data_IF_672751419856
#
_entry.id   IF_672751419856
#
_cell.length_a   1.000
_cell.length_b   1.000
_cell.length_c   1.000
_cell.angle_alpha   90.00
_cell.angle_beta   90.00
_cell.angle_gamma   90.00
#
_symmetry.space_group_name_H-M   'P 1'
#
loop_
_entity.id
_entity.type
_entity.pdbx_description
1 polymer ?
#
# COMPACT_ATOMS: atom_id res chain seq x y z
N UNK A 1 0.75 -21.06 6.98
CA UNK A 1 -0.93 -20.73 6.76
C UNK A 1 -0.83 -19.35 7.34
N UNK A 2 -0.84 -19.42 8.85
CA UNK A 2 -0.72 -17.65 9.24
C UNK A 2 -0.79 -16.23 8.58
N UNK A 3 0.25 -16.66 7.87
CA UNK A 3 1.24 -15.11 7.51
C UNK A 3 0.07 -14.97 6.05
N UNK A 4 -0.37 -15.62 5.59
CA UNK A 4 -1.09 -16.04 4.34
C UNK A 4 -3.06 -15.08 4.69
N UNK A 5 -3.76 -15.81 5.80
CA UNK A 5 -4.52 -15.64 5.91
C UNK A 5 -4.94 -13.84 6.36
N UNK A 6 -3.77 -13.62 7.30
CA UNK A 6 -3.53 -12.79 8.15
C UNK A 6 -3.80 -11.39 6.57
N UNK A 7 -2.70 -11.74 5.91
CA UNK A 7 -2.32 -11.01 4.67
C UNK A 7 -3.19 -10.68 3.62
N UNK A 8 -4.11 -12.25 3.63
CA UNK A 8 -5.51 -11.47 2.81
C UNK A 8 -6.37 -10.44 3.73
N UNK A 9 -6.63 -11.18 4.69
CA UNK A 9 -7.33 -9.68 5.57
C UNK A 9 -7.27 -8.63 5.40
N UNK A 10 -5.62 -7.91 5.39
CA UNK A 10 -4.90 -6.80 5.74
C UNK A 10 -5.32 -6.37 3.95
N UNK A 11 -5.08 -7.08 3.14
CA UNK A 11 -5.55 -6.88 1.53
C UNK A 11 -6.87 -6.33 1.65
N UNK A 12 -7.69 -7.27 2.09
CA UNK A 12 -9.38 -6.75 2.05
C UNK A 12 -9.43 -5.12 2.96
N UNK A 13 -9.02 -4.93 4.01
CA UNK A 13 -8.58 -4.12 5.28
C UNK A 13 -8.09 -2.52 4.12
N UNK A 14 -7.15 -2.94 3.36
CA UNK A 14 -6.50 -1.85 2.74
C UNK A 14 -7.37 -1.47 1.26
N UNK A 15 -8.21 -2.35 0.93
CA UNK A 15 -8.91 -1.62 -0.25
C UNK A 15 -10.25 -1.16 0.61
N UNK A 16 -10.80 -1.39 1.39
CA UNK A 16 -11.18 -0.51 1.64
C UNK A 16 -11.48 0.50 2.35
N UNK A 17 -10.60 0.71 3.26
CA UNK A 17 -9.62 2.07 3.68
C UNK A 17 -9.01 2.78 2.99
N UNK A 18 -8.41 2.49 1.62
CA UNK A 18 -7.63 3.14 0.62
C UNK A 18 -8.79 3.49 0.27
N UNK A 19 -9.77 3.32 -0.63
CA UNK A 19 -10.94 4.16 -1.26
C UNK A 19 -11.31 5.03 -0.49
N UNK A 20 -11.77 4.97 0.91
CA UNK A 20 -12.44 5.91 1.68
C UNK A 20 -11.18 7.20 1.64
N UNK A 21 -10.09 7.03 2.24
CA UNK A 21 -8.92 7.84 2.27
C UNK A 21 -8.42 8.50 0.74
N UNK A 22 -8.22 7.85 -0.35
CA UNK A 22 -8.37 8.39 -1.80
C UNK A 22 -9.85 9.19 -1.79
N UNK A 23 -10.80 9.00 -1.52
CA UNK A 23 -11.53 9.91 -2.43
C UNK A 23 -11.38 10.96 -1.12
N UNK A 24 -11.02 11.05 0.53
CA UNK A 24 -10.56 12.26 1.01
C UNK A 24 -9.31 13.15 0.12
N UNK A 25 -8.32 12.47 0.25
CA UNK A 25 -7.23 12.87 -0.47
C UNK A 25 -7.53 13.56 -1.54
N UNK A 26 -8.08 13.00 -2.78
CA UNK A 26 -8.71 13.51 -4.37
C UNK A 26 -9.63 14.93 -3.35
N UNK A 27 -10.38 15.06 -3.06
CA UNK A 27 -11.11 16.02 -2.21
C UNK A 27 -10.79 16.69 -1.71
N UNK A 28 -9.36 16.96 -0.94
CA UNK A 28 -8.28 17.88 -0.14
C UNK A 28 -7.28 18.62 -1.54
N UNK A 29 -6.66 17.46 -2.28
CA UNK A 29 -5.52 17.98 -2.76
C UNK A 29 -5.89 18.23 -4.34
N UNK A 30 -7.00 19.07 -4.70
CA UNK A 30 -7.32 19.97 -6.25
C UNK A 30 -7.85 21.04 -5.45
N UNK A 31 -7.19 21.94 -5.00
CA UNK A 31 -8.14 23.73 -4.66
C UNK A 31 -8.27 23.98 -6.56
N UNK A 32 -9.19 24.24 -6.95
CA UNK A 32 -9.90 24.85 -7.60
C UNK A 32 -8.66 26.02 -8.79
N UNK A 33 -7.91 26.36 -7.70
CA UNK A 33 -6.63 27.50 -8.05
C UNK A 33 -5.80 26.91 -8.83
N UNK A 34 -5.43 25.79 -7.70
CA UNK A 34 -4.06 25.04 -8.35
C UNK A 34 -4.48 24.43 -10.04
N UNK A 35 -5.90 23.89 -10.44
CA UNK A 35 -5.80 23.01 -11.59
C UNK A 35 -5.97 24.26 -13.02
N UNK A 36 -6.12 25.05 -12.46
CA UNK A 36 -5.76 26.33 -13.64
C UNK A 36 -4.08 26.89 -13.95
N UNK A 37 -3.32 26.34 -13.06
CA UNK A 37 -1.74 26.79 -13.18
C UNK A 37 -1.36 25.28 -13.68
N UNK A 38 -1.56 24.23 -13.08
CA UNK A 38 -1.25 22.93 -13.35
C UNK A 38 -1.72 22.50 -14.61
N UNK A 39 -0.98 22.96 -15.88
CA UNK A 39 -1.75 22.09 -17.09
C UNK A 39 -0.69 20.73 -17.38
N UNK A 40 -1.29 19.78 -17.87
CA UNK A 40 -0.48 18.46 -18.63
C UNK A 40 -0.14 17.57 -17.59
N UNK A 41 1.60 17.40 -17.62
CA UNK A 41 1.63 15.98 -17.06
C UNK A 41 2.15 16.31 -15.41
N UNK A 42 2.23 17.47 -14.80
CA UNK A 42 2.15 18.05 -13.45
C UNK A 42 0.90 17.79 -12.81
N UNK A 43 -0.16 17.98 -13.39
CA UNK A 43 -1.49 17.26 -12.57
C UNK A 43 -1.60 15.57 -12.26
N UNK A 44 -0.98 14.61 -13.77
CA UNK A 44 -0.83 13.80 -13.31
C UNK A 44 0.31 13.05 -12.42
N UNK A 45 1.16 13.48 -11.84
CA UNK A 45 2.30 13.69 -11.14
C UNK A 45 1.91 13.97 -9.79
N UNK A 46 1.00 14.66 -9.36
CA UNK A 46 0.14 15.80 -8.31
C UNK A 46 -0.78 14.34 -8.31
N UNK A 47 -1.47 14.00 -9.21
CA UNK A 47 -2.65 12.89 -8.86
C UNK A 47 -1.87 11.33 -8.41
N UNK A 48 -0.82 11.05 -8.78
CA UNK A 48 -0.04 9.95 -8.43
C UNK A 48 0.50 10.61 -6.77
N UNK A 49 1.11 11.64 -6.92
CA UNK A 49 2.06 11.84 -5.16
C UNK A 49 0.85 11.67 -4.32
N UNK A 50 -0.58 12.50 -4.62
CA UNK A 50 -1.21 13.29 -3.41
C UNK A 50 -2.16 11.85 -3.58
N UNK A 51 -3.02 11.69 -4.32
CA UNK A 51 -3.99 10.60 -4.02
C UNK A 51 -4.16 9.54 -3.73
N UNK A 52 -2.73 8.99 -5.40
CA UNK A 52 -2.88 7.34 -4.73
C UNK A 52 -1.59 7.05 -3.48
N UNK A 53 -0.39 8.26 -4.25
CA UNK A 53 0.64 7.99 -2.71
C UNK A 53 0.10 8.27 -1.41
N UNK A 54 -1.20 9.20 -1.19
CA UNK A 54 -1.43 8.91 0.12
C UNK A 54 -2.65 8.30 0.77
N UNK A 55 -3.36 8.39 -0.31
CA UNK A 55 -4.68 7.30 0.06
C UNK A 55 -4.24 6.24 -0.05
N UNK A 56 -3.78 5.28 -1.12
CA UNK A 56 -3.37 3.70 -0.63
C UNK A 56 -2.12 3.41 -0.69
N UNK A 57 -1.23 4.36 -0.45
CA UNK A 57 0.50 4.08 -0.64
C UNK A 57 0.35 3.61 0.68
N UNK A 58 0.06 4.97 1.85
CA UNK A 58 0.44 4.92 3.15
C UNK A 58 -0.33 3.97 3.90
N UNK A 59 -1.62 4.10 3.68
CA UNK A 59 -2.12 2.77 4.02
C UNK A 59 -1.93 1.25 3.97
N UNK A 60 -1.66 0.70 2.55
CA UNK A 60 -0.88 -0.16 2.60
C UNK A 60 0.68 -0.51 3.00
N UNK A 61 1.21 0.63 3.08
CA UNK A 61 2.64 0.46 4.32
C UNK A 61 2.47 0.35 5.42
N UNK A 62 1.65 0.80 5.82
CA UNK A 62 1.19 1.17 7.05
C UNK A 62 0.76 -0.32 8.10
N UNK A 63 -0.34 -0.81 7.51
CA UNK A 63 -1.27 -1.78 7.68
C UNK A 63 -0.16 -3.27 7.59
N UNK A 64 0.56 -3.52 6.49
CA UNK A 64 1.73 -4.55 5.73
C UNK A 64 2.72 -4.39 6.96
N UNK A 65 3.42 -3.53 6.99
CA UNK A 65 4.32 -3.35 8.06
C UNK A 65 4.13 -3.90 9.75
N UNK A 66 3.24 -2.74 10.06
CA UNK A 66 3.04 -2.81 11.26
C UNK A 66 1.90 -4.60 11.62
N UNK A 67 1.33 -5.41 11.06
CA UNK A 67 1.01 -6.48 10.94
C UNK A 67 2.09 -7.81 10.75
N UNK A 68 3.11 -7.35 10.42
CA UNK A 68 4.26 -7.86 10.04
C UNK A 68 4.93 -7.90 11.52
N UNK A 69 5.06 -6.66 11.94
CA UNK A 69 5.75 -6.43 13.10
C UNK A 69 5.31 -6.95 14.26
N UNK A 70 4.11 -7.09 14.39
CA UNK A 70 3.27 -7.03 15.61
C UNK A 70 3.05 -8.76 15.50
N UNK A 71 2.68 -9.17 14.81
CA UNK A 71 2.36 -10.65 14.55
C UNK A 71 3.37 -11.71 14.59
N UNK A 72 5.08 -10.71 14.14
CA UNK A 72 6.29 -11.52 13.91
C UNK A 72 5.74 -12.32 11.70
N UNK A 73 4.78 -12.03 11.09
CA UNK A 73 4.93 -12.91 10.33
C UNK A 73 5.86 -13.27 8.87
N UNK A 74 5.85 -13.87 8.09
CA UNK A 74 6.49 -13.77 7.14
C UNK A 74 6.27 -12.62 6.31
N UNK A 75 7.37 -11.73 6.09
CA UNK A 75 6.84 -10.07 5.61
C UNK A 75 6.69 -10.47 4.13
N UNK A 76 7.77 -11.31 2.91
CA UNK A 76 7.12 -11.02 1.68
C UNK A 76 5.46 -11.91 1.74
N UNK A 77 5.43 -12.82 2.37
CA UNK A 77 4.34 -13.76 2.07
C UNK A 77 3.30 -12.85 2.25
N UNK A 78 3.16 -11.96 3.46
CA UNK A 78 2.08 -10.85 3.63
C UNK A 78 1.82 -9.75 2.87
N UNK A 79 3.19 -9.79 2.30
CA UNK A 79 2.92 -8.24 1.67
C UNK A 79 2.33 -8.82 0.07
N UNK A 80 2.83 -10.20 -0.26
CA UNK A 80 2.04 -10.68 -1.88
C UNK A 80 0.79 -11.18 -1.88
N UNK A 81 0.38 -11.71 -0.64
CA UNK A 81 -0.82 -12.20 -0.29
C UNK A 81 -1.80 -10.46 0.08
N UNK A 82 -1.47 -9.66 0.39
CA UNK A 82 -2.33 -8.61 0.70
C UNK A 82 -2.39 -7.64 -0.24
N UNK A 83 -1.61 -7.85 -1.14
CA UNK A 83 -1.69 -7.01 -2.61
C UNK A 83 -2.18 -7.97 -3.56
N UNK A 84 -2.87 -8.76 -3.43
CA UNK A 84 -3.00 -9.55 -4.49
C UNK A 84 -4.92 -9.44 -4.00
N UNK A 85 -5.04 -9.85 -2.80
CA UNK A 85 -6.21 -9.51 -2.41
C UNK A 85 -6.86 -8.19 -2.18
N UNK A 86 -6.04 -7.15 -2.24
CA UNK A 86 -6.36 -5.92 -2.75
C UNK A 86 -6.75 -5.73 -4.09
N UNK A 87 -6.10 -5.85 -4.83
CA UNK A 87 -5.97 -5.88 -6.19
C UNK A 87 -7.37 -6.55 -6.73
N UNK A 88 -7.64 -7.66 -6.23
CA UNK A 88 -8.60 -9.00 -6.44
C UNK A 88 -10.12 -8.06 -6.07
N UNK A 89 -10.29 -7.88 -4.92
CA UNK A 89 -11.41 -7.20 -4.14
C UNK A 89 -11.91 -6.24 -5.31
N UNK A 90 -10.84 -4.52 -5.87
CA UNK A 90 -10.87 -3.79 -6.17
C UNK A 90 -11.29 -4.31 -7.57
N UNK A 91 -10.85 -4.93 -8.54
CA UNK A 91 -10.96 -5.70 -9.56
C UNK A 91 -12.67 -6.48 -9.51
N UNK A 92 -13.08 -7.14 -8.56
CA UNK A 92 -14.27 -7.51 -8.78
C UNK A 92 -15.25 -6.45 -8.21
N UNK A 93 -15.06 -5.15 -7.35
CA UNK A 93 -15.81 -4.13 -6.71
C UNK A 93 -16.18 -2.99 -8.05
N UNK A 94 -14.87 -2.65 -8.79
CA UNK A 94 -14.44 -1.61 -9.61
C UNK A 94 -14.37 -1.57 -10.99
N UNK A 95 -14.45 -2.92 -11.88
CA UNK A 95 -14.09 -3.62 -12.88
C UNK A 95 -14.66 -2.48 -14.34
N UNK A 96 -15.34 -0.91 -14.58
CA UNK A 96 -15.98 -0.38 -14.80
C UNK A 96 -14.89 0.76 -14.85
N UNK A 97 -13.81 0.89 -13.75
CA UNK A 97 -13.31 2.30 -13.79
C UNK A 97 -11.58 1.61 -14.12
N UNK A 98 -11.22 0.55 -14.77
CA UNK A 98 -10.14 0.00 -14.52
C UNK A 98 -9.01 0.45 -15.19
N UNK A 99 -9.09 1.91 -16.03
CA UNK A 99 -8.21 1.93 -17.14
C UNK A 99 -7.58 3.54 -16.19
N UNK A 100 -7.76 3.28 -14.80
CA UNK A 100 -6.90 4.32 -14.07
C UNK A 100 -6.15 3.83 -13.07
N UNK A 101 -5.70 2.56 -13.34
CA UNK A 101 -5.26 1.34 -12.27
C UNK A 101 -3.08 1.50 -12.38
N UNK A 102 -3.31 1.77 -13.56
CA UNK A 102 -1.50 1.54 -13.49
C UNK A 102 -0.87 2.38 -12.40
N UNK A 103 -1.36 3.82 -12.31
CA UNK A 103 -0.42 4.60 -11.37
C UNK A 103 -1.04 4.03 -9.65
N UNK A 104 -1.57 3.37 -9.35
CA UNK A 104 -2.53 2.49 -8.36
C UNK A 104 -1.33 1.71 -8.19
N UNK A 105 -1.31 0.38 -9.04
CA UNK A 105 -0.49 -0.27 -8.91
C UNK A 105 0.94 -0.25 -8.81
N UNK A 106 1.64 0.62 -8.79
CA UNK A 106 3.08 0.93 -9.06
C UNK A 106 3.04 1.29 -7.71
N UNK A 107 2.09 2.34 -7.13
CA UNK A 107 2.30 2.64 -5.92
C UNK A 107 2.06 1.31 -4.75
N UNK A 108 1.49 0.90 -4.89
CA UNK A 108 0.97 -0.83 -4.00
C UNK A 108 2.05 -1.41 -3.97
N UNK A 109 3.21 -1.94 -5.23
CA UNK A 109 3.52 -2.64 -5.23
C UNK A 109 5.02 -1.93 -4.58
N UNK A 110 5.33 -0.81 -4.61
CA UNK A 110 6.31 -0.16 -4.27
C UNK A 110 6.42 0.39 -2.73
N UNK A 111 4.98 0.15 -2.43
CA UNK A 111 4.80 1.09 -0.93
C UNK A 111 4.79 -0.77 -0.41
N UNK A 112 4.32 -1.87 -0.92
CA UNK A 112 4.40 -3.12 0.11
C UNK A 112 5.29 -3.25 -0.38
N UNK A 113 6.26 -3.68 -1.14
CA UNK A 113 7.87 -3.90 -0.81
C UNK A 113 8.65 -3.26 0.25
N UNK A 114 8.23 -2.27 0.02
CA UNK A 114 9.07 -1.10 0.85
C UNK A 114 8.98 -1.49 2.50
N UNK A 115 7.39 -2.14 2.85
CA UNK A 115 7.32 -2.54 4.26
C UNK A 115 8.07 -3.78 4.35
N UNK A 116 7.60 -4.85 3.70
CA UNK A 116 7.96 -6.09 3.81
C UNK A 116 9.59 -5.67 3.82
N UNK A 117 10.05 -5.20 3.01
CA UNK A 117 12.00 -4.89 2.84
C UNK A 117 12.25 -4.30 4.40
N UNK A 118 11.50 -2.94 4.74
CA UNK A 118 11.61 -2.50 6.10
C UNK A 118 11.54 -3.32 7.53
N UNK A 119 10.38 -4.13 7.23
CA UNK A 119 10.51 -5.34 8.27
C UNK A 119 11.23 -6.41 7.76
N UNK A 120 11.77 -6.84 7.24
CA UNK A 120 12.72 -8.09 6.92
C UNK A 120 14.37 -7.49 7.67
N UNK A 121 14.49 -6.32 7.31
CA UNK A 121 15.70 -5.59 7.95
C UNK A 121 16.14 -6.22 9.50
N UNK A 122 15.15 -5.67 10.30
CA UNK A 122 15.05 -5.83 11.91
C UNK A 122 15.16 -7.68 11.88
N UNK A 123 14.30 -8.38 11.64
CA UNK A 123 14.81 -9.82 11.79
C UNK A 123 15.82 -10.22 11.68
N UNK A 124 16.51 -9.48 10.58
CA UNK A 124 18.22 -10.10 10.14
C UNK A 124 18.81 -9.80 11.13
N UNK A 125 18.79 -8.48 12.32
CA UNK A 125 19.32 -8.02 12.89
C UNK A 125 19.18 -8.22 13.95
N UNK A 126 18.08 -8.77 14.79
CA UNK A 126 17.65 -9.77 15.89
C UNK A 126 18.25 -11.09 15.48
N UNK A 127 18.13 -11.77 14.83
CA UNK A 127 19.01 -13.42 14.27
C UNK A 127 20.20 -12.93 14.60
N UNK A 128 20.57 -12.07 13.78
CA UNK A 128 22.20 -11.62 14.06
C UNK A 128 22.88 -11.76 15.52
N UNK A 129 22.40 -10.71 16.44
CA UNK A 129 22.42 -10.21 17.48
C UNK A 129 22.23 -11.74 18.63
N UNK A 130 21.19 -12.74 18.09
CA UNK A 130 21.11 -13.77 19.11
C UNK A 130 21.93 -15.02 18.53
N UNK A 131 22.78 -14.93 17.47
CA UNK A 131 23.57 -15.88 17.07
C UNK A 131 25.05 -15.71 17.48
N UNK A 132 25.08 -14.03 18.38
CA UNK A 132 26.60 -13.65 18.42
C UNK A 132 26.06 -13.46 20.26
N UNK A 133 25.47 -14.11 21.10
CA UNK A 133 25.79 -14.12 22.53
C UNK A 133 25.83 -16.01 22.74
N UNK A 134 26.64 -16.06 23.22
CA UNK A 134 26.68 -17.69 23.56
C UNK A 134 26.27 -18.29 24.43
#
# INVERSE_FOLDING_TARGET
>A
MKSLVIGLAIGIAIAYLGVYFTGFSAAIAVPQELTKVLSGKIFLIWEIAVTQFLGYGVIAFLLVFFSIKILQLSPWVTAIASLFSCEALLFATYTSQYTIYFPHFIVLVGCGTLAAFMASRKKHAQQAQAKCTP
#
